data_IF_921122657095
#
_entry.id   IF_921122657095
#
_cell.length_a   1.000
_cell.length_b   1.000
_cell.length_c   1.000
_cell.angle_alpha   90.00
_cell.angle_beta   90.00
_cell.angle_gamma   90.00
#
_symmetry.space_group_name_H-M   'P 1'
#
loop_
_entity.id
_entity.type
_entity.pdbx_description
1 polymer ?
#
# COMPACT_ATOMS: atom_id res chain seq x y z
N UNK A 1 6.58 2.26 -3.54
CA UNK A 1 6.93 3.26 -2.71
C UNK A 1 7.71 3.23 -1.20
N UNK A 2 8.59 4.09 -0.98
CA UNK A 2 8.92 3.61 0.66
C UNK A 2 8.29 4.28 1.63
N UNK A 3 8.01 4.16 2.77
CA UNK A 3 7.11 4.51 3.95
C UNK A 3 7.94 5.59 4.21
N UNK A 4 7.53 6.61 5.34
CA UNK A 4 8.34 7.19 6.46
C UNK A 4 8.75 6.08 7.40
N UNK A 5 9.12 6.37 8.73
CA UNK A 5 9.67 5.15 9.76
C UNK A 5 8.36 4.82 10.70
N UNK A 6 7.98 5.90 11.07
CA UNK A 6 6.60 6.00 11.84
C UNK A 6 5.30 5.33 11.25
N UNK A 7 5.51 5.32 9.78
CA UNK A 7 4.49 4.73 8.72
C UNK A 7 4.64 3.28 8.68
N UNK A 8 6.44 3.12 8.50
CA UNK A 8 6.56 1.73 8.31
C UNK A 8 6.78 0.80 9.36
N UNK A 9 6.54 1.28 10.51
CA UNK A 9 6.21 0.59 11.95
C UNK A 9 5.15 0.20 12.20
N UNK A 10 3.92 1.00 12.04
CA UNK A 10 2.42 1.13 11.75
C UNK A 10 2.60 -0.32 10.88
N UNK A 11 2.83 -0.22 9.66
CA UNK A 11 2.61 -0.96 8.57
C UNK A 11 3.17 -2.37 8.70
N UNK A 12 4.13 -2.17 9.57
CA UNK A 12 4.88 -4.09 9.83
C UNK A 12 3.84 -4.74 10.76
N UNK A 13 3.13 -3.70 12.07
CA UNK A 13 2.61 -4.01 13.03
C UNK A 13 1.47 -4.67 12.13
N UNK A 14 0.74 -3.68 12.04
CA UNK A 14 -0.77 -4.53 10.85
C UNK A 14 -0.37 -5.43 9.87
N UNK A 15 0.81 -5.64 8.88
CA UNK A 15 0.76 -7.10 8.35
C UNK A 15 1.54 -8.18 8.90
N UNK A 16 1.88 -8.29 10.30
CA UNK A 16 2.05 -9.38 11.19
C UNK A 16 1.01 -9.56 11.88
N UNK A 17 -0.13 -8.79 12.01
CA UNK A 17 -0.97 -8.87 12.91
C UNK A 17 -2.26 -9.86 11.63
N UNK A 18 -1.81 -9.64 10.52
CA UNK A 18 -3.22 -10.26 9.33
C UNK A 18 -2.65 -10.93 8.58
N UNK A 19 -1.67 -11.67 8.89
CA UNK A 19 -1.11 -12.61 7.52
C UNK A 19 -2.34 -13.75 7.45
N UNK A 20 -2.64 -13.87 6.29
CA UNK A 20 -3.26 -14.71 5.20
C UNK A 20 -4.80 -14.12 4.96
N UNK A 21 -4.46 -12.73 5.52
CA UNK A 21 -5.78 -11.60 5.25
C UNK A 21 -5.56 -10.60 3.89
N UNK A 22 -6.41 -10.74 3.58
CA UNK A 22 -7.04 -9.68 2.31
C UNK A 22 -6.83 -8.21 3.03
N UNK A 23 -5.98 -7.36 2.36
CA UNK A 23 -5.52 -6.12 2.70
C UNK A 23 -5.85 -5.14 1.96
N UNK A 24 -7.22 -3.91 1.56
CA UNK A 24 -7.25 -2.94 0.87
C UNK A 24 -5.98 -1.72 0.76
N UNK A 25 -6.08 -1.41 -0.52
CA UNK A 25 -4.27 -0.49 -0.47
C UNK A 25 -5.49 0.54 -1.22
N UNK A 26 -6.26 2.03 -0.66
CA UNK A 26 -6.12 2.79 -1.42
C UNK A 26 -5.52 3.84 -1.84
N UNK A 27 -6.02 4.34 -3.03
CA UNK A 27 -4.92 5.88 -3.25
C UNK A 27 -5.80 7.10 -3.45
N UNK A 28 -5.80 8.16 -3.07
CA UNK A 28 -6.91 8.65 -2.71
C UNK A 28 -8.33 8.26 -2.71
N UNK A 29 -8.85 7.52 -1.97
CA UNK A 29 -9.82 6.46 -1.91
C UNK A 29 -10.21 6.06 -2.61
N UNK A 30 -9.37 5.75 -3.97
CA UNK A 30 -9.90 4.70 -4.87
C UNK A 30 -8.84 3.33 -4.74
N UNK A 31 -9.64 2.31 -4.33
CA UNK A 31 -8.99 1.07 -4.57
C UNK A 31 -7.92 0.74 -5.31
N UNK A 32 -6.52 0.66 -5.57
CA UNK A 32 -5.56 0.29 -6.87
C UNK A 32 -4.74 -1.19 -6.35
N UNK A 33 -5.04 -2.26 -5.15
CA UNK A 33 -5.01 -3.34 -4.75
C UNK A 33 -5.58 -4.01 -3.74
N UNK A 34 -5.67 -5.18 -3.90
CA UNK A 34 -6.30 -5.88 -2.51
C UNK A 34 -5.54 -6.97 -2.69
N UNK A 35 -4.62 -7.23 -1.83
CA UNK A 35 -3.65 -8.22 -2.05
C UNK A 35 -3.55 -9.19 -0.81
N UNK A 36 -3.53 -10.35 -0.58
CA UNK A 36 -3.56 -11.20 0.64
C UNK A 36 -2.49 -10.97 0.93
N UNK A 37 -2.08 -11.01 2.78
CA UNK A 37 -0.77 -10.44 3.22
C UNK A 37 -0.23 -12.09 3.33
N UNK A 38 0.85 -12.45 2.61
CA UNK A 38 1.77 -13.86 2.93
C UNK A 38 2.53 -13.88 3.89
N UNK A 39 3.20 -13.06 4.15
CA UNK A 39 4.81 -12.60 5.37
C UNK A 39 4.37 -11.19 5.90
N UNK A 40 5.18 -11.21 7.23
CA UNK A 40 5.29 -9.45 7.75
C UNK A 40 6.13 -8.38 6.59
N UNK A 41 5.45 -7.51 6.62
CA UNK A 41 6.33 -5.80 5.58
C UNK A 41 7.46 -5.53 6.95
N UNK A 42 8.04 -5.59 7.10
CA UNK A 42 8.70 -5.23 8.24
C UNK A 42 9.89 -3.62 8.13
N UNK A 43 10.33 -3.57 6.61
CA UNK A 43 10.59 -2.75 5.71
C UNK A 43 10.24 -1.54 5.19
N UNK A 44 9.37 -1.45 5.68
CA UNK A 44 8.81 0.35 5.11
C UNK A 44 8.81 0.45 3.71
N UNK A 45 8.97 -0.86 2.74
CA UNK A 45 8.93 -0.94 1.41
C UNK A 45 8.25 -1.35 0.91
N UNK A 46 6.73 -1.48 0.11
CA UNK A 46 6.27 -1.77 -0.53
C UNK A 46 6.08 -1.64 -1.89
N UNK A 47 5.55 -3.01 -2.64
CA UNK A 47 5.55 -2.76 -4.03
C UNK A 47 3.65 -3.24 -4.81
N UNK A 48 3.33 -2.47 -5.06
CA UNK A 48 2.23 -2.57 -5.76
C UNK A 48 1.75 -2.90 -6.76
N UNK A 49 1.34 -3.63 -7.66
CA UNK A 49 0.93 -4.54 -8.59
C UNK A 49 -0.38 -3.98 -8.92
N UNK A 50 -0.77 -3.61 -9.93
CA UNK A 50 -1.61 -3.21 -10.67
C UNK A 50 -2.08 -2.97 -12.31
N UNK A 51 -3.53 -3.14 -12.59
CA UNK A 51 -3.62 -2.84 -14.01
C UNK A 51 -3.61 -1.21 -14.62
N UNK A 52 -2.67 -0.81 -14.64
CA UNK A 52 -2.25 0.81 -14.57
C UNK A 52 -1.42 0.83 -16.38
N UNK A 53 -2.14 1.81 -16.58
CA UNK A 53 -1.70 2.09 -18.44
C UNK A 53 -0.65 3.02 -17.84
N UNK A 54 0.57 2.79 -19.26
CA UNK A 54 1.45 3.15 -19.08
C UNK A 54 1.43 5.06 -18.77
N UNK A 55 0.36 5.80 -18.60
CA UNK A 55 0.34 7.13 -18.49
C UNK A 55 0.23 7.17 -16.59
N UNK A 56 -1.00 6.49 -16.27
CA UNK A 56 -1.33 6.39 -14.95
C UNK A 56 -0.20 5.51 -14.09
N UNK A 57 0.92 5.09 -14.67
CA UNK A 57 1.62 4.29 -13.66
C UNK A 57 2.56 5.69 -13.10
N UNK A 58 3.19 6.57 -14.40
CA UNK A 58 3.89 7.65 -14.33
C UNK A 58 3.05 9.04 -13.31
N UNK A 59 2.02 9.32 -13.91
CA UNK A 59 1.37 10.19 -12.92
C UNK A 59 0.92 9.98 -11.43
N UNK A 60 0.45 8.17 -11.02
CA UNK A 60 0.96 7.75 -9.89
C UNK A 60 2.03 8.04 -9.08
N UNK A 61 3.28 7.67 -9.93
CA UNK A 61 4.82 8.05 -9.50
C UNK A 61 4.99 9.00 -9.10
N UNK A 62 4.58 10.11 -10.10
CA UNK A 62 4.94 11.54 -9.35
C UNK A 62 3.73 12.09 -8.21
N UNK A 63 2.63 11.63 -8.04
CA UNK A 63 1.90 12.35 -6.82
C UNK A 63 2.60 11.58 -5.33
N UNK A 64 3.03 10.48 -5.61
CA UNK A 64 3.81 9.78 -4.77
C UNK A 64 5.01 10.61 -4.15
N UNK A 65 5.79 10.96 -5.15
CA UNK A 65 6.89 11.34 -4.71
C UNK A 65 7.11 12.89 -4.27
N UNK A 66 5.83 13.69 -5.11
CA UNK A 66 5.08 15.36 -4.59
C UNK A 66 5.00 15.12 -2.85
N UNK A 67 4.58 14.14 -2.48
CA UNK A 67 3.78 13.71 -1.31
C UNK A 67 2.23 14.61 -1.31
N UNK A 68 1.33 14.60 -2.33
CA UNK A 68 0.38 14.46 -3.04
C UNK A 68 -0.71 13.57 -3.47
N UNK A 69 -0.16 12.46 -2.23
CA UNK A 69 -1.06 11.32 -2.21
C UNK A 69 -1.64 10.92 -0.60
N UNK A 70 -2.53 10.32 -0.23
CA UNK A 70 -2.94 9.61 0.52
C UNK A 70 -3.08 8.28 0.00
N UNK A 71 -2.49 7.68 0.94
CA UNK A 71 -2.41 5.91 1.00
C UNK A 71 -2.92 6.16 2.22
N UNK A 72 -4.32 4.72 1.95
CA UNK A 72 -4.69 4.21 3.11
C UNK A 72 -4.54 2.75 2.96
N UNK A 73 -4.40 1.71 4.04
CA UNK A 73 -4.58 0.57 4.17
C UNK A 73 -5.24 0.23 4.87
N UNK A 74 -6.05 -0.70 4.33
CA UNK A 74 -7.13 -1.48 5.82
C UNK A 74 -7.30 -2.99 5.75
N UNK A 75 -7.50 -3.86 6.85
CA UNK A 75 -7.79 -5.13 6.60
C UNK A 75 -9.45 -5.19 6.27
N UNK A 76 -9.67 -6.05 5.28
CA UNK A 76 -10.79 -6.43 4.53
C UNK A 76 -11.25 -7.67 5.22
N UNK A 77 -12.28 -7.33 6.24
CA UNK A 77 -13.12 -9.01 7.05
C UNK A 77 -13.71 -9.30 5.65
N UNK A 78 -13.91 -10.85 5.96
CA UNK A 78 -14.83 -11.31 4.50
C UNK A 78 -16.42 -11.38 5.59
#
# INVERSE_FOLDING_TARGET
>A
FSMAEESAAAFGRLTTENVDRTVEIRLDGVTVSAPVIREPILRGTVVIYGDFDHTGVVDLAARIASGDVTVEVEVVDP
#
